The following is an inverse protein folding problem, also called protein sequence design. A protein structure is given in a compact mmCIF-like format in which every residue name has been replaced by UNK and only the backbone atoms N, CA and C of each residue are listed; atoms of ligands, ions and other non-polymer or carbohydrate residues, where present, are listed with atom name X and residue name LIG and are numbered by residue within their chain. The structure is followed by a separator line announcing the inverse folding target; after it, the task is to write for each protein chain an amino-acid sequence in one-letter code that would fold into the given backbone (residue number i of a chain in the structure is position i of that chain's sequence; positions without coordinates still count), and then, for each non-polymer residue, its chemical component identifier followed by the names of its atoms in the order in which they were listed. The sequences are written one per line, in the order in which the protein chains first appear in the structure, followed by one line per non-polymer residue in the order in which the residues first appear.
data_IF_535759983563
#
_entry.id   IF_535759983563
#
_cell.length_a   1.000
_cell.length_b   1.000
_cell.length_c   1.000
_cell.angle_alpha   90.00
_cell.angle_beta   90.00
_cell.angle_gamma   90.00
#
_symmetry.space_group_name_H-M   'P 1'
#
loop_
_entity.id
_entity.type
_entity.pdbx_description
1 polymer ?
#
# COMPACT_ATOMS: atom_id res chain seq x y z
N UNK A 1 4.69 -7.51 -15.10
CA UNK A 1 3.43 -6.72 -14.83
C UNK A 1 3.85 -6.36 -13.03
N UNK A 2 4.38 -5.58 -12.62
CA UNK A 2 4.21 -5.03 -11.58
C UNK A 2 3.00 -5.08 -10.46
N UNK A 3 3.16 -5.50 -9.41
CA UNK A 3 1.79 -6.38 -8.69
C UNK A 3 0.99 -4.84 -7.93
N UNK A 4 -0.01 -4.61 -8.14
CA UNK A 4 -0.64 -3.47 -7.66
C UNK A 4 -0.07 -3.18 -5.92
N UNK A 5 0.86 -2.33 -5.37
CA UNK A 5 1.05 -2.24 -4.31
C UNK A 5 0.13 -1.70 -3.52
N UNK A 6 -0.21 -2.62 -2.30
CA UNK A 6 -1.34 -2.68 -1.36
C UNK A 6 -0.60 -1.73 -0.36
N UNK A 7 -0.93 -0.30 -0.28
CA UNK A 7 -0.71 0.50 0.63
C UNK A 7 -0.63 0.11 2.39
N UNK A 8 -0.24 -0.32 2.77
CA UNK A 8 -0.15 -0.36 4.55
C UNK A 8 -0.79 0.46 4.97
N UNK A 9 -2.28 0.48 6.00
CA UNK A 9 -2.60 1.30 6.53
C UNK A 9 -2.21 1.26 7.85
N UNK A 10 -1.39 0.43 8.35
CA UNK A 10 -0.58 0.11 9.92
C UNK A 10 0.27 1.01 10.54
N UNK A 11 0.32 1.38 11.80
CA UNK A 11 1.56 2.31 12.14
C UNK A 11 2.74 1.62 12.02
N UNK A 12 3.62 2.16 11.96
CA UNK A 12 5.08 1.43 11.83
C UNK A 12 5.82 2.17 12.74
N UNK A 13 6.93 1.55 13.37
CA UNK A 13 7.94 2.12 14.41
C UNK A 13 9.52 1.33 13.89
N UNK A 14 10.56 2.22 13.62
CA UNK A 14 11.65 1.66 13.08
C UNK A 14 11.86 1.34 14.48
N UNK A 15 12.67 -0.32 14.50
CA UNK A 15 13.16 -0.48 15.38
C UNK A 15 14.26 -1.38 15.11
N UNK A 16 15.78 -1.08 15.51
CA UNK A 16 17.48 -1.67 15.24
C UNK A 16 16.51 -3.45 14.72
N UNK A 17 17.35 -3.78 13.96
CA UNK A 17 17.58 -5.71 13.62
C UNK A 17 18.44 -6.56 14.75
N UNK A 18 19.20 -5.38 15.76
CA UNK A 18 20.12 -6.33 16.54
C UNK A 18 19.60 -5.84 17.83
N UNK A 19 18.38 -5.13 18.27
CA UNK A 19 17.78 -4.85 19.55
C UNK A 19 18.08 -5.89 20.22
N UNK A 20 17.79 -6.82 19.84
CA UNK A 20 18.01 -7.82 21.40
C UNK A 20 19.31 -8.55 21.24
N UNK A 21 20.23 -8.03 20.84
CA UNK A 21 21.78 -8.58 20.95
C UNK A 21 22.23 -7.30 20.98
N UNK A 22 22.23 -6.28 21.97
CA UNK A 22 22.24 -5.12 22.42
C UNK A 22 22.74 -5.48 23.68
N UNK A 23 24.00 -4.96 24.30
CA UNK A 23 24.48 -5.72 25.70
C UNK A 23 23.25 -5.37 26.84
N UNK A 24 22.94 -3.97 26.93
CA UNK A 24 21.43 -3.40 27.84
C UNK A 24 20.29 -4.24 28.23
N UNK A 25 20.14 -4.60 26.30
CA UNK A 25 18.90 -5.17 26.44
C UNK A 25 19.35 -6.81 26.87
N UNK A 26 20.15 -7.42 26.79
CA UNK A 26 21.03 -8.39 26.91
C UNK A 26 20.80 -9.14 28.36
N UNK A 27 21.24 -8.14 29.49
CA UNK A 27 21.20 -7.79 30.74
C UNK A 27 19.85 -8.08 31.04
N UNK A 28 18.95 -7.08 30.92
CA UNK A 28 17.91 -6.97 30.74
C UNK A 28 16.62 -8.29 30.73
N UNK A 29 17.01 -8.63 29.45
CA UNK A 29 16.13 -10.06 28.87
C UNK A 29 16.60 -11.53 29.49
N UNK A 30 18.21 -11.78 30.08
CA UNK A 30 18.28 -12.55 30.83
C UNK A 30 18.00 -12.23 32.23
N UNK A 31 17.75 -11.47 32.77
CA UNK A 31 17.13 -10.59 34.20
C UNK A 31 15.44 -10.90 34.55
N UNK A 32 14.46 -10.65 32.98
CA UNK A 32 13.15 -10.43 32.52
C UNK A 32 12.49 -10.28 31.13
N UNK A 33 12.43 -11.78 30.49
CA UNK A 33 11.82 -11.29 29.24
C UNK A 33 10.54 -10.11 29.14
N UNK A 34 9.92 -10.26 30.45
CA UNK A 34 8.89 -9.61 30.51
C UNK A 34 9.62 -8.03 30.70
N UNK A 35 10.25 -7.57 31.33
CA UNK A 35 11.06 -6.41 31.41
C UNK A 35 11.17 -6.04 29.55
N UNK A 36 11.76 -7.22 28.80
CA UNK A 36 12.38 -6.99 27.53
C UNK A 36 11.31 -6.27 26.75
N UNK A 37 10.52 -6.86 26.64
CA UNK A 37 9.14 -6.70 26.04
C UNK A 37 8.68 -5.63 26.15
N UNK A 38 8.17 -5.37 27.69
CA UNK A 38 7.59 -3.75 27.99
C UNK A 38 8.88 -2.24 27.37
N UNK A 39 9.74 -2.82 27.51
CA UNK A 39 10.65 -1.33 26.88
C UNK A 39 10.41 -1.33 25.20
N UNK A 40 10.09 -2.56 24.35
CA UNK A 40 10.02 -2.37 23.26
C UNK A 40 8.35 -2.33 22.62
N UNK A 41 7.02 -2.41 23.96
CA UNK A 41 6.02 -1.85 23.60
C UNK A 41 6.23 -0.49 24.11
N UNK A 42 6.91 -0.04 24.98
CA UNK A 42 6.77 1.20 25.10
C UNK A 42 7.22 2.32 24.10
N UNK A 43 8.25 1.54 23.05
CA UNK A 43 8.88 2.38 21.70
C UNK A 43 7.52 2.38 21.28
N UNK A 44 7.26 1.23 20.78
CA UNK A 44 5.60 1.29 19.88
C UNK A 44 4.60 2.05 20.27
N UNK A 45 4.18 2.04 21.59
CA UNK A 45 3.15 3.37 21.98
C UNK A 45 3.45 4.52 21.75
N UNK A 46 4.99 4.53 22.08
CA UNK A 46 5.44 6.00 21.89
C UNK A 46 5.42 6.74 20.26
N UNK A 47 5.91 5.38 19.41
CA UNK A 47 5.43 5.62 17.75
C UNK A 47 4.34 5.71 17.60
N UNK A 48 3.45 5.29 18.09
CA UNK A 48 1.72 4.98 17.76
C UNK A 48 0.82 6.29 18.57
N UNK A 49 1.17 6.88 19.76
CA UNK A 49 0.59 7.95 20.51
C UNK A 49 1.59 8.90 20.21
N UNK A 50 2.52 9.35 19.41
CA UNK A 50 3.49 10.70 19.49
C UNK A 50 3.52 11.28 20.35
N UNK A 51 4.15 10.20 21.63
CA UNK A 51 4.42 10.84 22.72
C UNK A 51 6.05 11.30 23.07
N UNK A 52 6.39 11.23 21.97
CA UNK A 52 8.29 11.76 22.11
C UNK A 52 9.17 11.13 22.97
N UNK A 53 8.14 9.63 23.43
CA UNK A 53 9.53 8.87 24.13
C UNK A 53 9.02 8.84 25.59
N UNK A 54 8.08 9.39 26.12
CA UNK A 54 6.91 9.53 27.05
C UNK A 54 6.11 8.88 27.47
N UNK A 55 6.02 7.43 28.41
CA UNK A 55 5.15 6.92 28.62
C UNK A 55 5.03 6.19 30.08
N UNK A 56 3.51 6.08 30.68
CA UNK A 56 3.14 5.69 31.98
C UNK A 56 3.91 4.37 32.44
N UNK A 57 4.64 4.02 33.19
CA UNK A 57 4.94 2.86 33.59
C UNK A 57 3.56 1.67 33.69
N UNK A 58 2.37 2.22 34.32
CA UNK A 58 1.74 1.27 34.28
C UNK A 58 0.73 0.85 32.87
N UNK A 59 0.74 1.95 31.83
CA UNK A 59 0.53 1.56 30.43
C UNK A 59 1.44 0.17 30.20
N UNK A 60 2.72 0.57 29.88
CA UNK A 60 3.70 -0.12 29.40
C UNK A 60 3.50 -1.84 30.12
N UNK A 61 3.37 -1.93 31.33
CA UNK A 61 2.74 -3.34 32.33
C UNK A 61 1.65 -4.03 31.85
N UNK A 62 0.74 -3.25 31.53
CA UNK A 62 -0.56 -3.45 31.42
C UNK A 62 -0.50 -4.24 29.97
N UNK A 63 0.17 -3.85 29.17
CA UNK A 63 0.31 -4.29 27.69
C UNK A 63 0.99 -5.79 27.40
N UNK A 64 2.00 -6.06 28.36
CA UNK A 64 2.84 -7.18 28.44
C UNK A 64 2.78 -7.98 30.08
N UNK A 65 1.63 -7.38 30.89
CA UNK A 65 1.69 -8.26 32.03
C UNK A 65 3.09 -8.14 33.04
N UNK A 66 3.93 -7.18 32.75
CA UNK A 66 4.82 -6.43 34.18
C UNK A 66 4.63 -6.00 34.98
N UNK A 67 5.40 -6.14 35.85
CA UNK A 67 5.60 -6.27 37.17
C UNK A 67 5.88 -4.78 37.56
N UNK A 68 6.41 -3.92 38.91
CA UNK A 68 6.85 -2.81 39.14
C UNK A 68 8.44 -3.64 39.10
N UNK A 69 8.99 -4.53 39.32
CA UNK A 69 10.46 -5.21 39.25
C UNK A 69 10.72 -4.83 38.10
N UNK A 70 9.99 -5.24 36.93
CA UNK A 70 10.52 -5.16 35.62
C UNK A 70 10.22 -3.45 35.23
N UNK A 71 9.94 -2.43 36.43
CA UNK A 71 9.95 -1.06 35.85
C UNK A 71 11.37 -0.75 36.49
N UNK A 72 11.92 -1.51 37.56
CA UNK A 72 13.58 -1.04 38.08
C UNK A 72 14.38 -1.56 37.10
N UNK A 73 13.98 -2.77 36.26
CA UNK A 73 15.00 -3.51 36.01
C UNK A 73 15.17 -2.53 34.80
N UNK A 74 14.59 -2.04 34.31
CA UNK A 74 14.64 -1.19 33.09
C UNK A 74 14.82 0.17 33.52
N UNK A 75 14.86 0.60 34.48
CA UNK A 75 15.68 1.87 35.15
C UNK A 75 16.88 1.64 35.41
N UNK A 76 17.47 0.54 36.11
CA UNK A 76 18.65 0.26 36.56
C UNK A 76 19.62 0.02 35.76
N UNK A 77 18.99 -0.84 34.19
CA UNK A 77 19.85 -1.30 33.10
C UNK A 77 20.13 0.43 32.60
N UNK A 78 19.03 1.41 32.40
CA UNK A 78 19.35 2.90 31.75
C UNK A 78 18.28 2.80 30.62
N UNK A 79 17.33 1.73 30.39
CA UNK A 79 16.57 1.73 29.50
C UNK A 79 15.36 2.62 29.28
N UNK A 80 15.37 3.42 30.99
CA UNK A 80 14.05 3.68 30.82
C UNK A 80 14.69 4.71 32.18
N UNK A 81 14.07 6.29 31.91
CA UNK A 81 14.87 7.32 32.58
C UNK A 81 13.53 7.63 33.94
N UNK A 82 13.87 8.01 34.68
CA UNK A 82 12.84 8.66 35.74
C UNK A 82 13.34 10.48 35.57
N UNK A 83 12.08 11.21 36.17
CA UNK A 83 12.43 12.29 36.82
C UNK A 83 13.35 12.78 37.19
N UNK A 84 14.68 13.52 36.64
CA UNK A 84 15.89 13.80 37.68
C UNK A 84 16.95 13.29 37.33
N UNK A 85 16.67 12.18 36.37
CA UNK A 85 18.45 11.85 35.69
C UNK A 85 18.89 12.78 35.06
N UNK A 86 20.99 12.05 34.96
CA UNK A 86 21.56 13.03 34.37
C UNK A 86 21.96 12.57 32.77
N UNK A 87 20.89 11.94 31.84
CA UNK A 87 20.98 11.54 31.04
C UNK A 87 21.55 12.90 30.21
N UNK A 88 23.03 13.05 28.89
CA UNK A 88 22.64 14.43 28.41
C UNK A 88 21.96 14.13 27.63
N UNK A 89 21.16 12.95 26.56
CA UNK A 89 20.45 13.20 25.09
C UNK A 89 19.00 12.67 25.55
N UNK A 90 18.34 11.97 26.73
CA UNK A 90 17.23 12.33 27.02
C UNK A 90 16.44 13.37 27.62
N UNK A 91 15.35 13.87 27.11
CA UNK A 91 14.37 14.92 27.69
C UNK A 91 13.81 14.54 29.37
N UNK A 92 13.95 15.40 30.08
CA UNK A 92 13.09 14.97 31.72
C UNK A 92 11.91 14.68 31.50
N UNK A 93 11.34 13.32 31.81
CA UNK A 93 10.06 12.79 31.57
C UNK A 93 9.05 13.57 32.84
N UNK A 94 7.70 14.03 32.30
CA UNK A 94 6.75 14.51 33.17
C UNK A 94 6.48 13.76 34.16
N UNK A 95 6.09 14.50 35.52
CA UNK A 95 5.68 13.56 36.50
C UNK A 95 4.61 12.99 36.32
N UNK A 96 5.10 11.38 37.05
CA UNK A 96 4.51 9.78 36.81
C UNK A 96 5.02 9.04 35.63
N UNK A 97 5.68 9.99 34.47
CA UNK A 97 5.90 9.32 33.43
C UNK A 97 7.40 8.95 33.59
N UNK A 98 7.95 7.58 32.84
CA UNK A 98 9.41 7.43 32.37
C UNK A 98 9.73 7.62 31.19
N UNK A 99 11.20 8.42 30.51
CA UNK A 99 11.66 8.71 29.61
C UNK A 99 12.06 7.24 28.74
N UNK A 100 11.87 6.98 27.33
CA UNK A 100 12.26 6.12 26.70
C UNK A 100 14.08 6.30 26.17
N UNK A 101 14.92 5.54 26.74
CA UNK A 101 16.23 6.11 26.73
C UNK A 101 16.61 5.88 25.00
N UNK A 102 16.77 7.21 24.14
CA UNK A 102 17.28 7.87 23.26
C UNK A 102 16.20 7.33 21.95
N UNK A 103 14.91 7.43 22.32
CA UNK A 103 13.69 7.52 21.52
C UNK A 103 13.84 8.52 20.12
N UNK A 104 13.66 9.81 20.60
CA UNK A 104 13.97 10.74 19.32
C UNK A 104 15.53 10.44 19.05
N UNK A 105 16.48 9.95 19.09
CA UNK A 105 17.91 9.61 18.32
C UNK A 105 17.30 8.35 17.22
N UNK A 106 16.15 7.64 17.49
CA UNK A 106 16.08 6.60 16.77
C UNK A 106 14.31 6.76 16.20
N UNK A 107 13.80 7.66 16.56
CA UNK A 107 11.98 7.86 16.04
C UNK A 107 11.94 9.30 15.65
N UNK A 108 10.98 9.48 15.27
CA UNK A 108 11.09 10.79 14.76
C UNK A 108 9.86 11.61 15.89
N UNK A 109 9.92 13.10 15.96
CA UNK A 109 8.86 13.55 17.07
C UNK A 109 7.75 13.76 16.17
N UNK A 110 6.67 13.40 16.90
CA UNK A 110 5.54 14.41 16.95
C UNK A 110 5.55 15.31 15.91
N UNK A 111 6.05 16.24 15.81
CA UNK A 111 5.85 17.29 14.94
C UNK A 111 6.42 17.08 13.33
N UNK A 112 7.44 16.22 13.37
CA UNK A 112 7.97 15.63 12.63
C UNK A 112 6.83 14.87 11.79
N UNK A 113 6.32 13.85 12.32
CA UNK A 113 5.26 12.99 11.83
C UNK A 113 4.24 13.38 12.00
N UNK A 114 3.70 14.06 12.45
CA UNK A 114 2.21 14.90 11.77
C UNK A 114 2.62 15.62 10.26
N UNK A 115 4.00 17.06 10.66
CA UNK A 115 3.96 17.63 9.24
C UNK A 115 4.85 16.85 7.99
N UNK A 116 5.04 15.64 8.35
CA UNK A 116 5.24 14.70 7.17
C UNK A 116 3.73 13.92 6.27
N UNK A 117 2.64 13.20 7.63
CA UNK A 117 1.57 13.38 7.24
C UNK A 117 0.50 14.55 6.45
N UNK A 118 0.57 15.53 7.05
CA UNK A 118 0.12 16.79 6.41
C UNK A 118 0.56 17.09 5.08
N UNK A 119 1.79 17.15 4.89
CA UNK A 119 2.30 16.88 3.40
C UNK A 119 1.89 16.03 2.35
N UNK A 120 2.16 14.69 2.97
CA UNK A 120 1.90 13.51 2.67
C UNK A 120 0.35 14.19 1.64
N UNK A 121 -0.50 14.34 2.66
CA UNK A 121 -2.29 14.35 2.43
C UNK A 121 -2.30 15.74 1.39
N UNK A 122 -1.67 16.51 1.67
CA UNK A 122 -1.44 17.59 0.49
C UNK A 122 -0.95 17.20 -0.85
N UNK A 123 -0.11 16.68 -0.96
CA UNK A 123 0.43 16.53 -2.53
C UNK A 123 -0.44 15.09 -2.73
N UNK A 124 -1.15 14.17 -1.66
CA UNK A 124 -2.13 13.28 -2.43
C UNK A 124 -3.67 14.49 -3.06
N UNK A 125 -3.68 15.06 -2.31
CA UNK A 125 -4.76 16.18 -2.86
C UNK A 125 -4.71 16.95 -4.15
N UNK A 126 -3.37 16.85 -4.44
CA UNK A 126 -3.00 18.35 -5.48
C UNK A 126 -2.69 17.06 -7.17
N UNK A 127 -2.37 15.47 -6.27
CA UNK A 127 -2.24 14.68 -7.10
C UNK A 127 -3.82 14.29 -7.90
N UNK A 128 -4.76 14.19 -7.14
CA UNK A 128 -6.32 14.15 -6.96
C UNK A 128 -6.73 15.00 -7.89
N UNK A 129 -6.43 16.57 -7.84
CA UNK A 129 -7.14 17.40 -8.41
C UNK A 129 -6.42 17.93 -10.00
N UNK A 130 -4.93 17.90 -10.10
CA UNK A 130 -4.63 17.76 -11.15
C UNK A 130 -5.29 16.17 -12.24
N UNK A 131 -5.71 15.27 -11.57
CA UNK A 131 -5.95 13.85 -12.55
C UNK A 131 -7.46 14.44 -12.73
N UNK A 132 -8.16 15.33 -11.64
CA UNK A 132 -9.25 15.56 -11.96
C UNK A 132 -9.45 16.80 -13.39
N UNK A 133 -8.50 17.61 -13.15
CA UNK A 133 -8.59 18.86 -14.25
C UNK A 133 -7.74 18.41 -15.45
N UNK A 134 -7.31 16.86 -15.32
CA UNK A 134 -6.82 16.76 -16.78
C UNK A 134 -7.93 16.00 -17.60
N UNK A 135 -8.81 15.57 -16.27
CA UNK A 135 -10.34 14.37 -16.87
C UNK A 135 -11.82 15.64 -17.73
N UNK A 136 -11.24 16.68 -16.69
CA UNK A 136 -12.29 17.35 -17.32
C UNK A 136 -12.10 18.54 -18.40
N UNK A 137 -10.75 18.66 -19.14
CA UNK A 137 -10.77 19.87 -20.19
C UNK A 137 -10.80 18.40 -21.06
N UNK A 138 -11.99 20.09 -21.54
CA UNK A 138 -12.97 19.45 -23.36
C UNK A 138 -11.69 19.41 -24.30
N UNK A 139 -11.72 18.47 -24.98
CA UNK A 139 -10.62 18.31 -26.38
C UNK A 139 -11.54 19.53 -27.25
N UNK A 140 -11.01 20.60 -27.16
CA UNK A 140 -11.61 21.50 -28.13
C UNK A 140 -10.86 21.11 -29.81
N UNK A 141 -11.55 20.55 -30.28
CA UNK A 141 -10.32 19.89 -31.22
C UNK A 141 -11.72 20.80 -32.55
N UNK A 142 -11.54 22.11 -33.06
CA UNK A 142 -11.65 22.93 -33.64
C UNK A 142 -10.87 24.53 -33.72
N UNK A 143 -9.35 24.40 -33.83
CA UNK A 143 -8.57 25.34 -33.98
C UNK A 143 -7.81 24.99 -34.95
N UNK A 144 -8.02 24.94 -36.36
CA UNK A 144 -6.68 25.05 -37.24
C UNK A 144 -6.46 26.51 -37.81
N UNK A 145 -5.56 26.94 -37.55
CA UNK A 145 -4.93 28.25 -38.27
C UNK A 145 -4.64 27.77 -39.53
N UNK A 146 -4.88 27.98 -40.69
CA UNK A 146 -5.14 28.66 -42.36
C UNK A 146 -3.88 29.03 -42.19
N UNK A 147 -2.47 28.81 -42.17
CA UNK A 147 -1.66 29.66 -42.88
C UNK A 147 -0.62 29.35 -44.02
N UNK A 148 -0.81 29.50 -44.94
CA UNK A 148 0.72 29.06 -46.13
C UNK A 148 2.06 29.46 -45.90
N UNK A 149 2.76 28.50 -45.70
CA UNK A 149 4.26 29.34 -46.45
C UNK A 149 5.16 28.11 -47.21
N UNK A 150 5.52 29.18 -48.60
CA UNK A 150 6.48 27.42 -49.28
C UNK A 150 7.42 27.24 -48.72
N UNK A 151 8.02 26.40 -49.29
CA UNK A 151 9.57 25.59 -49.12
C UNK A 151 10.84 26.54 -49.59
N UNK A 152 11.84 26.27 -49.20
CA UNK A 152 13.24 26.29 -49.42
C UNK A 152 14.56 26.20 -48.53
N UNK A 153 15.07 25.12 -48.27
CA UNK A 153 16.25 25.21 -48.02
C UNK A 153 17.46 25.29 -47.42
N UNK A 154 18.10 24.64 -47.03
CA UNK A 154 19.48 24.88 -45.96
C UNK A 154 19.64 24.63 -44.58
N UNK A 155 19.87 23.11 -43.95
CA UNK A 155 21.15 22.33 -43.97
C UNK A 155 21.93 22.49 -42.06
N UNK A 156 21.86 21.70 -42.04
CA UNK A 156 22.58 21.28 -40.52
C UNK A 156 22.54 21.88 -39.41
N UNK A 157 22.15 21.04 -38.51
CA UNK A 157 22.89 20.50 -37.60
C UNK A 157 21.70 20.30 -35.83
N UNK A 158 21.97 18.76 -35.64
CA UNK A 158 21.80 18.58 -33.84
C UNK A 158 20.11 17.99 -33.74
N UNK A 159 20.23 16.51 -34.05
CA UNK A 159 19.63 15.71 -33.24
C UNK A 159 19.13 15.45 -31.90
N UNK A 160 17.96 16.88 -31.55
CA UNK A 160 17.31 16.87 -30.45
C UNK A 160 15.99 17.37 -30.84
N UNK A 161 15.26 16.97 -31.70
CA UNK A 161 14.30 17.45 -31.92
C UNK A 161 13.41 15.88 -32.59
N UNK A 162 14.18 14.87 -33.14
CA UNK A 162 13.94 13.59 -32.87
C UNK A 162 13.19 12.49 -32.27
N UNK A 163 13.78 13.10 -31.03
CA UNK A 163 12.76 12.30 -29.98
C UNK A 163 11.84 12.77 -29.33
N UNK A 164 11.25 13.89 -29.66
CA UNK A 164 10.04 14.45 -29.38
C UNK A 164 8.50 14.15 -29.97
N UNK A 165 8.46 13.33 -31.45
CA UNK A 165 7.82 13.55 -32.92
C UNK A 165 7.68 12.07 -32.23
N UNK A 166 8.68 11.03 -31.61
CA UNK A 166 8.00 9.57 -31.62
C UNK A 166 7.18 9.38 -30.42
N UNK A 167 6.87 9.99 -29.47
CA UNK A 167 5.87 10.76 -28.23
C UNK A 167 4.21 11.14 -28.71
N UNK A 168 4.51 11.49 -29.87
CA UNK A 168 3.34 11.82 -30.04
C UNK A 168 2.19 11.02 -31.14
N UNK A 169 2.38 9.25 -31.35
CA UNK A 169 1.79 8.61 -32.15
C UNK A 169 1.54 8.05 -31.03
N UNK A 170 0.34 8.30 -30.00
CA UNK A 170 -0.03 7.66 -29.04
C UNK A 170 -1.35 7.79 -28.83
N UNK A 171 -2.17 7.71 -29.87
CA UNK A 171 -3.60 8.05 -30.02
C UNK A 171 -4.74 7.55 -29.30
N UNK A 172 -5.26 7.89 -28.20
CA UNK A 172 -5.98 7.46 -27.83
C UNK A 172 -7.18 6.89 -28.41
N UNK A 173 -7.19 5.09 -28.14
CA UNK A 173 -7.87 4.39 -28.12
C UNK A 173 -9.24 4.95 -27.50
N UNK A 174 -10.69 5.10 -28.46
CA UNK A 174 -11.55 5.49 -27.96
C UNK A 174 -11.51 4.22 -26.68
N UNK A 175 -12.20 4.44 -25.69
CA UNK A 175 -12.45 3.03 -24.90
C UNK A 175 -13.82 2.81 -25.58
N UNK A 176 -13.85 1.27 -25.71
CA UNK A 176 -14.97 0.72 -26.49
C UNK A 176 -16.48 0.65 -25.05
N UNK A 177 -17.02 0.90 -25.33
CA UNK A 177 -18.65 1.09 -25.15
C UNK A 177 -18.89 -0.28 -24.08
N UNK A 178 -19.30 0.05 -23.12
CA UNK A 178 -19.21 -1.50 -22.33
C UNK A 178 -21.25 -1.52 -22.64
N UNK A 179 -20.98 -3.23 -23.39
CA UNK A 179 -22.42 -3.31 -23.48
C UNK A 179 -22.72 -4.79 -22.53
N UNK A 180 -23.91 -5.05 -22.70
CA UNK A 180 -25.00 -5.73 -21.82
C UNK A 180 -24.23 -7.32 -22.50
N UNK A 181 -24.23 -8.06 -22.34
CA UNK A 181 -23.85 -9.89 -22.91
C UNK A 181 -25.18 -9.95 -24.03
N UNK A 182 -24.50 -9.88 -25.58
CA UNK A 182 -25.54 -10.77 -26.54
C UNK A 182 -26.45 -11.77 -25.73
N UNK A 183 -26.98 -12.01 -26.17
CA UNK A 183 -27.67 -13.68 -25.95
C UNK A 183 -27.42 -14.46 -27.19
N UNK A 184 -26.52 -13.82 -28.03
CA UNK A 184 -25.52 -14.15 -29.48
C UNK A 184 -23.96 -14.74 -28.72
N UNK A 185 -23.83 -14.42 -28.13
CA UNK A 185 -22.23 -15.16 -27.56
C UNK A 185 -21.94 -15.95 -26.96
N UNK A 186 -21.15 -16.39 -27.64
CA UNK A 186 -20.33 -17.68 -27.49
C UNK A 186 -18.85 -17.66 -27.61
N UNK A 187 -18.40 -18.74 -26.67
CA UNK A 187 -16.89 -19.09 -26.22
C UNK A 187 -15.25 -18.88 -27.66
N UNK A 188 -15.49 -18.27 -27.72
CA UNK A 188 -13.78 -17.94 -28.48
C UNK A 188 -13.29 -19.19 -29.09
N UNK A 189 -13.03 -20.02 -30.02
CA UNK A 189 -12.20 -21.67 -30.67
C UNK A 189 -11.01 -21.38 -29.42
N UNK A 190 -10.51 -20.41 -29.23
CA UNK A 190 -9.11 -20.08 -28.30
C UNK A 190 -9.20 -20.38 -26.80
N UNK A 191 -10.85 -20.44 -26.84
CA UNK A 191 -11.43 -20.85 -25.24
C UNK A 191 -11.54 -22.44 -25.37
N UNK A 192 -11.61 -22.83 -26.61
CA UNK A 192 -12.39 -24.30 -25.98
C UNK A 192 -10.49 -25.09 -26.29
N UNK A 193 -9.47 -24.57 -27.28
CA UNK A 193 -8.37 -25.15 -27.07
C UNK A 193 -7.67 -25.45 -25.72
N UNK A 194 -7.89 -23.80 -24.83
CA UNK A 194 -7.36 -23.62 -23.59
C UNK A 194 -8.48 -24.46 -22.83
N UNK A 195 -9.50 -24.66 -22.51
CA UNK A 195 -10.47 -26.04 -21.46
C UNK A 195 -9.79 -26.94 -21.99
N UNK A 196 -9.79 -27.60 -23.16
CA UNK A 196 -9.23 -28.85 -23.29
C UNK A 196 -8.14 -29.19 -23.10
N UNK A 197 -7.14 -28.34 -23.28
CA UNK A 197 -5.46 -28.33 -22.12
C UNK A 197 -5.66 -28.66 -20.62
N UNK A 198 -6.61 -27.70 -20.14
CA UNK A 198 -6.69 -27.93 -19.18
C UNK A 198 -7.96 -28.91 -18.10
N UNK A 199 -9.04 -29.65 -18.82
CA UNK A 199 -9.90 -30.41 -18.93
C UNK A 199 -11.00 -29.99 -18.17
N UNK A 200 -11.40 -28.50 -18.70
CA UNK A 200 -12.50 -27.65 -18.01
C UNK A 200 -13.64 -27.84 -18.50
N UNK A 201 -14.70 -28.12 -18.21
CA UNK A 201 -15.84 -28.50 -19.13
C UNK A 201 -16.21 -26.73 -19.54
N UNK A 202 -15.84 -26.45 -20.83
CA UNK A 202 -15.89 -25.14 -21.22
C UNK A 202 -17.81 -24.77 -21.58
N UNK A 203 -18.62 -25.80 -21.73
CA UNK A 203 -19.96 -25.20 -21.77
C UNK A 203 -20.90 -25.01 -20.62
N UNK A 204 -20.35 -25.60 -19.25
CA UNK A 204 -20.77 -25.33 -18.23
C UNK A 204 -20.07 -24.37 -17.87
N UNK A 205 -18.87 -23.93 -17.97
CA UNK A 205 -18.23 -22.33 -17.81
C UNK A 205 -19.02 -21.38 -18.11
N UNK A 206 -19.30 -21.76 -19.06
CA UNK A 206 -20.10 -20.14 -20.29
C UNK A 206 -21.36 -20.29 -19.84
N UNK A 207 -22.31 -21.44 -19.39
CA UNK A 207 -23.32 -20.77 -18.61
C UNK A 207 -23.22 -20.35 -17.62
N UNK A 208 -22.34 -20.66 -16.39
CA UNK A 208 -22.14 -19.86 -15.00
C UNK A 208 -22.06 -18.50 -15.19
N UNK A 209 -20.96 -17.76 -16.68
CA UNK A 209 -20.93 -16.84 -16.67
C UNK A 209 -21.80 -15.95 -17.17
N UNK A 210 -22.72 -16.48 -17.80
CA UNK A 210 -23.93 -16.24 -18.57
C UNK A 210 -25.07 -15.49 -17.25
N UNK A 211 -25.31 -16.66 -16.78
CA UNK A 211 -25.86 -16.43 -15.56
C UNK A 211 -25.57 -15.39 -14.42
N UNK A 212 -24.45 -15.31 -13.87
CA UNK A 212 -23.19 -14.23 -12.99
C UNK A 212 -23.23 -13.05 -14.05
N UNK A 213 -23.11 -12.80 -15.02
CA UNK A 213 -23.35 -11.43 -16.12
C UNK A 213 -25.14 -11.14 -16.03
N UNK A 214 -25.97 -11.50 -16.47
CA UNK A 214 -27.21 -11.90 -16.05
C UNK A 214 -27.76 -10.93 -14.50
N UNK A 215 -27.34 -11.76 -13.90
CA UNK A 215 -27.48 -11.73 -12.49
C UNK A 215 -27.19 -10.16 -11.50
N UNK A 216 -26.19 -9.77 -12.40
CA UNK A 216 -25.19 -8.54 -11.86
C UNK A 216 -25.44 -7.60 -12.38
N UNK A 217 -26.11 -7.62 -13.91
CA UNK A 217 -25.95 -6.51 -15.06
C UNK A 217 -24.78 -6.09 -15.55
N UNK A 218 -23.67 -7.10 -15.47
CA UNK A 218 -22.32 -6.48 -15.71
C UNK A 218 -22.38 -5.80 -17.42
N UNK A 219 -21.71 -5.00 -17.57
CA UNK A 219 -21.06 -4.64 -18.78
C UNK A 219 -19.56 -4.10 -18.80
N UNK A 220 -18.80 -5.10 -20.01
CA UNK A 220 -17.84 -5.13 -20.17
C UNK A 220 -17.78 -4.48 -21.61
N UNK A 221 -16.52 -3.78 -22.11
CA UNK A 221 -16.16 -3.59 -23.40
C UNK A 221 -15.53 -4.95 -24.16
N UNK A 222 -15.67 -5.99 -23.43
CA UNK A 222 -15.24 -7.04 -23.76
C UNK A 222 -15.39 -8.36 -23.57
N UNK A 223 -16.76 -8.90 -23.62
CA UNK A 223 -16.57 -10.14 -23.10
C UNK A 223 -15.54 -11.42 -23.44
N UNK A 224 -14.94 -11.54 -24.29
CA UNK A 224 -14.11 -12.32 -24.49
C UNK A 224 -12.81 -12.74 -23.19
N UNK A 225 -12.48 -11.11 -23.62
CA UNK A 225 -11.54 -10.81 -22.23
C UNK A 225 -12.04 -11.04 -21.21
N UNK A 226 -13.32 -10.39 -20.69
CA UNK A 226 -13.90 -10.78 -19.49
C UNK A 226 -14.06 -12.56 -19.21
N UNK A 227 -13.75 -13.39 -20.13
CA UNK A 227 -14.72 -15.04 -19.80
C UNK A 227 -12.97 -15.49 -20.03
N UNK A 228 -11.83 -14.96 -20.74
CA UNK A 228 -10.82 -15.41 -20.30
C UNK A 228 -10.29 -14.86 -18.89
N UNK A 229 -10.52 -14.14 -18.29
CA UNK A 229 -10.72 -13.49 -16.71
C UNK A 229 -11.37 -14.57 -15.95
N UNK A 230 -12.49 -14.82 -15.90
CA UNK A 230 -13.52 -15.98 -15.44
C UNK A 230 -12.37 -17.37 -15.67
N UNK A 231 -12.32 -18.29 -16.47
CA UNK A 231 -11.70 -19.30 -16.31
C UNK A 231 -10.09 -19.02 -15.88
N UNK A 232 -9.32 -17.43 -15.89
CA UNK A 232 -8.56 -17.62 -15.02
C UNK A 232 -8.59 -17.79 -13.56
N UNK A 233 -9.69 -17.15 -12.59
CA UNK A 233 -9.60 -16.60 -11.72
C UNK A 233 -9.69 -18.03 -10.90
N UNK A 234 -8.81 -18.42 -9.77
CA UNK A 234 -8.84 -19.28 -8.57
C UNK A 234 -10.32 -19.99 -8.20
N UNK A 235 -11.13 -19.37 -8.79
CA UNK A 235 -12.64 -19.91 -8.32
C UNK A 235 -12.74 -21.07 -9.54
N UNK A 236 -12.27 -21.30 -10.46
CA UNK A 236 -12.59 -22.67 -11.54
C UNK A 236 -11.83 -23.67 -11.18
N UNK A 237 -10.21 -23.55 -10.94
CA UNK A 237 -9.13 -24.33 -10.09
C UNK A 237 -10.02 -24.93 -8.89
N UNK A 238 -10.44 -24.49 -7.76
CA UNK A 238 -10.98 -25.05 -6.91
C UNK A 238 -12.15 -25.86 -6.43
N UNK A 239 -13.30 -25.20 -7.38
CA UNK A 239 -13.78 -25.70 -8.12
C UNK A 239 -13.93 -27.49 -8.77
N UNK A 240 -12.90 -27.15 -9.74
CA UNK A 240 -12.37 -28.48 -10.42
C UNK A 240 -12.23 -29.62 -9.45
N UNK A 241 -11.08 -28.77 -7.92
CA UNK A 241 -10.67 -29.64 -7.55
C UNK A 241 -11.37 -29.98 -6.45
N UNK A 242 -12.39 -30.14 -6.08
CA UNK A 242 -13.49 -30.20 -5.07
C UNK A 242 -14.38 -29.65 -4.09
N UNK A 243 -13.04 -28.48 -4.02
CA UNK A 243 -13.52 -27.47 -2.88
C UNK A 243 -14.21 -26.51 -3.18
N UNK A 244 -15.53 -26.72 -3.24
CA UNK A 244 -16.38 -25.22 -3.44
C UNK A 244 -16.48 -24.38 -2.02
N UNK A 245 -16.42 -23.50 -2.14
CA UNK A 245 -16.29 -22.38 -1.15
C UNK A 245 -17.76 -21.92 -0.67
N UNK A 246 -19.11 -22.43 -1.69
CA UNK A 246 -20.32 -22.14 -1.21
C UNK A 246 -21.12 -22.58 -0.72
N UNK A 247 -20.05 -23.85 0.27
CA UNK A 247 -21.06 -24.36 0.88
C UNK A 247 -20.98 -24.19 2.41
N UNK A 248 -20.46 -23.42 2.79
CA UNK A 248 -19.68 -23.23 4.36
C UNK A 248 -20.42 -21.10 4.83
N UNK A 249 -21.58 -20.93 4.34
CA UNK A 249 -22.68 -19.71 4.28
C UNK A 249 -23.93 -20.87 4.92
#
# INVERSE_FOLDING_TARGET
MAEPQIKDQRGWAPVDTGYLDNPKMLDVLDASGTAALMHLASVLYCAQHLTDGHIAPGIARRKVGGTKDDDRLLIDAGMWHEPGHDCPTCEQPEPNKVYVHDFLQHNRTAAKAKRASERASKAAKERWERQRAEQDTPTDATRMPDALHPAMLGDDSSNAEREKERKREGGGSRRTPSRPLPESWTPSPSHIEKCSKERIDLDHEAEKFRNNALAKDMRYANWDRAFTNWLSRDWVKRTSAGLDPMKDW
#
